data_IF_479051978984
#
_entry.id   IF_479051978984
#
_cell.length_a   1.000
_cell.length_b   1.000
_cell.length_c   1.000
_cell.angle_alpha   90.00
_cell.angle_beta   90.00
_cell.angle_gamma   90.00
#
_symmetry.space_group_name_H-M   'P 1'
#
loop_
_entity.id
_entity.type
_entity.pdbx_description
1 polymer ?
#
# COMPACT_ATOMS: atom_id res chain seq x y z
N UNK A 1 41.06 -9.70 33.33
CA UNK A 1 39.47 -10.91 32.33
C UNK A 1 40.15 -12.15 32.53
N UNK A 2 39.33 -12.73 34.25
CA UNK A 2 39.54 -13.97 34.50
C UNK A 2 38.85 -14.81 33.54
N UNK A 3 38.98 -15.35 32.23
CA UNK A 3 38.53 -15.79 31.33
C UNK A 3 38.97 -17.71 31.10
N UNK A 4 38.62 -18.56 31.62
CA UNK A 4 38.93 -20.18 31.82
C UNK A 4 39.56 -20.28 30.43
N UNK A 5 40.75 -21.08 30.99
CA UNK A 5 42.07 -21.60 30.23
C UNK A 5 40.90 -22.12 29.27
N UNK A 6 40.30 -23.71 29.33
CA UNK A 6 39.01 -24.46 28.60
C UNK A 6 38.68 -23.38 27.68
N UNK A 7 38.21 -22.40 28.01
CA UNK A 7 37.28 -21.31 27.11
C UNK A 7 38.14 -20.82 25.55
N UNK A 8 39.71 -20.34 26.21
CA UNK A 8 39.96 -19.90 25.34
C UNK A 8 40.71 -20.93 24.01
N UNK A 9 40.63 -22.05 24.41
CA UNK A 9 41.27 -23.44 23.59
C UNK A 9 39.77 -23.43 22.86
N UNK A 10 38.63 -23.53 23.07
CA UNK A 10 37.98 -24.10 22.46
C UNK A 10 37.10 -22.82 21.92
N UNK A 11 37.22 -21.68 22.11
CA UNK A 11 36.99 -20.10 20.64
C UNK A 11 38.19 -20.12 19.68
N UNK A 12 39.44 -20.89 19.90
CA UNK A 12 40.67 -20.77 19.01
C UNK A 12 40.42 -21.77 18.18
N UNK A 13 40.00 -23.14 18.68
CA UNK A 13 39.63 -24.22 18.20
C UNK A 13 38.67 -23.90 16.94
N UNK A 14 37.54 -23.36 17.84
CA UNK A 14 36.27 -22.74 16.64
C UNK A 14 36.80 -21.92 15.45
N UNK A 15 37.57 -21.12 15.95
CA UNK A 15 38.05 -19.74 14.98
C UNK A 15 38.17 -20.84 13.74
N UNK A 16 39.44 -21.42 14.16
CA UNK A 16 40.30 -22.40 13.11
C UNK A 16 39.68 -23.19 12.48
N UNK A 17 38.13 -23.93 12.80
CA UNK A 17 37.31 -24.93 12.17
C UNK A 17 35.97 -23.86 10.96
N UNK A 18 36.30 -22.90 11.68
CA UNK A 18 35.10 -22.37 11.06
C UNK A 18 34.67 -20.70 10.72
N UNK A 19 35.58 -20.32 10.79
CA UNK A 19 36.36 -18.98 10.60
C UNK A 19 35.73 -17.69 12.09
N UNK A 20 36.55 -16.89 12.55
CA UNK A 20 36.84 -16.00 13.02
C UNK A 20 34.96 -15.50 13.81
N UNK A 21 34.05 -15.64 12.51
CA UNK A 21 32.89 -14.66 12.95
C UNK A 21 31.90 -15.72 13.96
N UNK A 22 32.25 -16.91 13.31
CA UNK A 22 32.05 -18.31 13.89
C UNK A 22 31.83 -18.42 15.04
N UNK A 23 33.61 -18.34 15.51
CA UNK A 23 34.02 -18.17 16.37
C UNK A 23 33.38 -17.10 17.71
N UNK A 24 33.21 -16.05 17.68
CA UNK A 24 32.82 -14.82 18.07
C UNK A 24 31.16 -15.25 19.05
N UNK A 25 30.39 -16.05 17.69
CA UNK A 25 28.99 -15.84 18.13
C UNK A 25 28.60 -17.51 18.70
N UNK A 26 27.72 -17.40 19.47
CA UNK A 26 27.08 -18.72 20.39
C UNK A 26 26.96 -19.34 18.85
N UNK A 27 26.83 -20.57 18.83
CA UNK A 27 25.95 -21.74 18.17
C UNK A 27 24.74 -21.50 18.64
N UNK A 28 23.60 -22.02 17.38
CA UNK A 28 22.26 -21.61 17.50
C UNK A 28 22.00 -22.48 18.88
N UNK A 29 21.25 -22.76 19.92
CA UNK A 29 21.28 -23.33 21.11
C UNK A 29 20.28 -24.01 20.33
N UNK A 30 19.99 -25.39 20.56
CA UNK A 30 18.70 -26.00 20.63
C UNK A 30 17.38 -25.50 21.67
N UNK A 31 16.75 -24.99 20.66
CA UNK A 31 15.38 -24.21 21.36
C UNK A 31 14.38 -24.91 22.22
N UNK A 32 13.53 -25.01 23.06
CA UNK A 32 12.55 -25.78 23.75
C UNK A 32 12.00 -26.52 22.66
N UNK A 33 11.68 -27.98 22.53
CA UNK A 33 10.98 -28.41 21.32
C UNK A 33 9.65 -28.23 21.16
N UNK A 34 9.45 -28.45 20.02
CA UNK A 34 8.07 -27.63 19.45
C UNK A 34 6.92 -28.88 20.10
N UNK A 35 6.06 -28.11 21.08
CA UNK A 35 4.88 -28.88 21.82
C UNK A 35 3.33 -29.26 21.10
N UNK A 36 3.21 -28.33 20.17
CA UNK A 36 2.47 -28.51 19.05
C UNK A 36 2.72 -29.50 17.75
N UNK A 37 1.94 -30.26 17.19
CA UNK A 37 2.07 -31.04 16.17
C UNK A 37 1.57 -30.40 14.91
N UNK A 38 2.87 -30.50 13.90
CA UNK A 38 1.96 -30.16 12.35
C UNK A 38 1.08 -30.07 11.98
N UNK A 39 0.20 -31.39 12.12
CA UNK A 39 -1.23 -31.46 11.60
C UNK A 39 -2.16 -30.57 12.66
N UNK A 40 -1.72 -30.32 14.16
CA UNK A 40 -2.38 -29.16 15.02
C UNK A 40 -2.31 -28.02 14.73
N UNK A 41 -1.01 -27.41 13.71
CA UNK A 41 -0.88 -26.78 13.22
C UNK A 41 -2.25 -26.09 11.93
N UNK A 42 -1.80 -26.79 11.32
CA UNK A 42 -2.99 -27.03 10.27
C UNK A 42 -4.53 -27.05 10.28
N UNK A 43 -4.60 -27.70 11.13
CA UNK A 43 -5.89 -27.77 11.87
C UNK A 43 -6.59 -26.12 12.55
N UNK A 44 -5.67 -25.79 12.95
CA UNK A 44 -5.32 -24.23 13.60
C UNK A 44 -5.55 -22.98 11.92
N UNK A 45 -4.70 -23.29 11.67
CA UNK A 45 -4.58 -22.55 10.20
C UNK A 45 -6.23 -22.55 9.13
N UNK A 46 -5.94 -23.95 8.89
CA UNK A 46 -7.52 -24.30 8.25
C UNK A 46 -8.50 -23.55 8.83
N UNK A 47 -9.13 -23.56 10.18
CA UNK A 47 -10.07 -22.97 10.97
C UNK A 47 -9.98 -21.72 10.89
N UNK A 48 -9.09 -20.95 10.83
CA UNK A 48 -8.70 -19.75 10.77
C UNK A 48 -9.31 -19.26 9.00
N UNK A 49 -8.85 -20.09 8.11
CA UNK A 49 -9.25 -20.09 7.10
C UNK A 49 -11.01 -19.76 6.45
N UNK A 50 -11.49 -20.85 7.09
CA UNK A 50 -13.24 -21.18 7.46
C UNK A 50 -13.40 -19.55 7.78
N UNK A 51 -14.89 -19.25 7.03
CA UNK A 51 -15.32 -18.04 7.81
C UNK A 51 -16.17 -18.85 9.30
N UNK A 52 -16.40 -18.17 10.23
CA UNK A 52 -17.16 -18.53 11.07
C UNK A 52 -18.88 -19.32 11.27
N UNK A 53 -19.30 -18.60 10.10
CA UNK A 53 -20.63 -18.37 9.58
C UNK A 53 -20.85 -20.49 9.10
N UNK A 54 -19.52 -19.69 8.28
CA UNK A 54 -19.85 -21.63 7.35
C UNK A 54 -19.65 -22.69 8.80
N UNK A 55 -19.33 -22.46 9.87
CA UNK A 55 -18.94 -23.54 11.11
C UNK A 55 -20.27 -23.18 12.23
N UNK A 56 -21.38 -22.40 11.63
CA UNK A 56 -22.65 -22.32 12.45
C UNK A 56 -22.86 -21.26 13.29
N UNK A 57 -21.66 -20.27 13.62
CA UNK A 57 -21.28 -19.05 14.28
C UNK A 57 -21.97 -18.00 13.53
N UNK A 58 -22.71 -16.77 14.54
CA UNK A 58 -23.02 -16.15 13.92
C UNK A 58 -21.86 -15.04 14.16
N UNK A 59 -20.72 -14.86 13.76
CA UNK A 59 -19.42 -14.03 13.64
C UNK A 59 -19.15 -13.91 12.46
N UNK A 60 -18.80 -12.55 11.88
CA UNK A 60 -18.73 -12.69 10.16
C UNK A 60 -16.66 -13.13 9.98
N UNK A 61 -16.23 -12.73 11.01
CA UNK A 61 -14.61 -12.93 10.90
C UNK A 61 -14.44 -13.60 12.36
N UNK A 62 -12.73 -14.34 12.27
CA UNK A 62 -12.32 -14.60 13.37
C UNK A 62 -11.76 -13.25 14.34
N UNK A 63 -11.94 -13.07 15.84
CA UNK A 63 -10.98 -12.50 16.51
C UNK A 63 -10.06 -13.49 17.06
N UNK A 64 -8.99 -13.28 17.13
CA UNK A 64 -8.04 -13.88 18.17
C UNK A 64 -8.58 -15.19 19.40
N UNK A 65 -9.30 -14.16 20.00
CA UNK A 65 -9.87 -15.17 21.39
C UNK A 65 -11.72 -15.83 20.86
N UNK A 66 -11.82 -15.62 19.82
CA UNK A 66 -12.97 -16.15 19.12
C UNK A 66 -12.76 -17.40 18.26
N UNK A 67 -11.30 -17.57 17.79
CA UNK A 67 -10.93 -18.50 17.29
C UNK A 67 -10.35 -19.30 18.58
N UNK A 68 -9.17 -19.04 19.06
CA UNK A 68 -8.85 -19.56 20.19
C UNK A 68 -9.72 -20.70 21.09
N UNK A 69 -11.16 -19.66 21.31
CA UNK A 69 -12.26 -20.37 22.12
C UNK A 69 -12.66 -21.75 21.04
N UNK A 70 -13.12 -21.50 19.96
CA UNK A 70 -13.39 -22.47 18.99
C UNK A 70 -12.50 -23.92 19.19
N UNK A 71 -11.38 -23.52 18.94
CA UNK A 71 -10.04 -24.51 18.99
C UNK A 71 -10.47 -25.33 20.11
N UNK A 72 -9.86 -24.91 21.25
CA UNK A 72 -10.49 -25.30 22.43
C UNK A 72 -11.66 -26.34 22.74
N UNK A 73 -12.93 -25.95 22.45
CA UNK A 73 -13.95 -26.84 21.74
C UNK A 73 -14.15 -27.63 21.32
N UNK A 74 -13.38 -27.60 20.17
CA UNK A 74 -13.70 -28.16 18.42
C UNK A 74 -12.66 -29.23 18.00
N UNK A 75 -11.07 -28.71 18.79
CA UNK A 75 -9.97 -29.68 18.14
C UNK A 75 -10.01 -30.86 18.56
N UNK A 76 -10.34 -31.80 17.97
CA UNK A 76 -10.04 -33.15 17.97
C UNK A 76 -8.49 -33.66 19.66
N UNK A 77 -9.20 -34.72 19.83
CA UNK A 77 -8.37 -34.91 21.66
C UNK A 77 -6.77 -34.98 21.11
N UNK A 78 -6.62 -36.24 20.00
CA UNK A 78 -5.04 -36.58 19.36
C UNK A 78 -4.44 -35.26 19.28
N UNK A 79 -4.78 -33.98 18.91
CA UNK A 79 -4.22 -33.06 18.86
C UNK A 79 -3.66 -32.23 19.91
N UNK A 80 -3.99 -32.30 21.19
CA UNK A 80 -4.02 -31.84 22.47
C UNK A 80 -3.47 -30.29 22.88
N UNK A 81 -4.43 -29.67 21.89
CA UNK A 81 -4.78 -28.19 21.95
C UNK A 81 -5.88 -27.93 22.42
N UNK A 82 -7.00 -28.44 23.19
CA UNK A 82 -7.84 -27.79 24.27
C UNK A 82 -7.52 -26.86 25.14
N UNK A 83 -6.18 -26.69 25.44
CA UNK A 83 -5.64 -25.93 26.77
C UNK A 83 -4.98 -24.60 26.21
N UNK A 84 -4.76 -24.09 24.58
CA UNK A 84 -3.96 -23.58 23.58
C UNK A 84 -4.27 -22.14 24.26
N UNK A 85 -3.08 -21.22 24.08
CA UNK A 85 -2.74 -19.61 24.86
C UNK A 85 -3.25 -19.13 23.31
N UNK A 86 -3.96 -18.05 23.90
CA UNK A 86 -4.36 -16.44 22.28
C UNK A 86 -3.15 -16.37 21.68
N UNK A 87 -1.90 -15.95 22.48
CA UNK A 87 -0.21 -15.52 22.23
C UNK A 87 -0.19 -16.82 21.45
N UNK A 88 -0.35 -18.06 21.50
CA UNK A 88 0.14 -19.04 20.99
C UNK A 88 -0.54 -19.25 19.63
N UNK A 89 -1.57 -18.91 19.51
CA UNK A 89 -2.79 -18.93 17.85
C UNK A 89 -1.95 -18.07 17.35
N UNK A 90 -2.02 -17.01 17.60
CA UNK A 90 -1.52 -15.16 17.14
C UNK A 90 -0.50 -16.11 16.17
N UNK A 91 0.75 -16.40 17.27
CA UNK A 91 2.09 -16.86 16.80
C UNK A 91 2.28 -17.71 15.32
N UNK A 92 1.53 -18.61 15.51
CA UNK A 92 1.08 -19.63 14.22
C UNK A 92 0.99 -18.69 13.58
N UNK A 93 -0.44 -18.27 13.63
CA UNK A 93 -1.11 -17.15 12.87
C UNK A 93 0.20 -16.20 11.77
N UNK A 94 0.63 -15.47 12.54
CA UNK A 94 1.67 -14.50 12.42
C UNK A 94 2.92 -15.42 11.31
N UNK A 95 3.53 -16.61 11.91
CA UNK A 95 4.38 -17.55 11.12
C UNK A 95 3.58 -17.84 9.49
N UNK A 96 2.32 -17.94 9.51
CA UNK A 96 1.54 -18.39 8.03
C UNK A 96 1.54 -17.11 7.17
N UNK A 97 1.43 -15.99 8.16
CA UNK A 97 0.97 -14.49 7.53
C UNK A 97 -0.53 -14.44 7.14
N UNK A 98 -1.65 -15.21 8.18
CA UNK A 98 -2.79 -14.95 8.45
C UNK A 98 -3.47 -14.01 9.16
N UNK A 99 -4.52 -13.13 8.76
CA UNK A 99 -5.06 -12.43 9.54
C UNK A 99 -6.39 -12.72 9.27
N UNK A 100 -7.14 -13.45 10.12
CA UNK A 100 -8.67 -13.57 9.64
C UNK A 100 -9.95 -12.92 10.18
N UNK A 101 -9.10 -11.55 11.39
CA UNK A 101 -10.08 -10.55 11.89
C UNK A 101 -9.73 -9.17 10.32
N UNK A 102 -8.62 -9.45 9.98
CA UNK A 102 -8.62 -8.28 9.08
C UNK A 102 -9.12 -8.45 7.31
N UNK A 103 -10.00 -7.55 6.74
CA UNK A 103 -10.78 -7.77 5.17
C UNK A 103 -9.34 -6.69 4.53
N UNK A 104 -9.14 -7.30 3.00
CA UNK A 104 -8.58 -6.62 2.31
C UNK A 104 -9.61 -6.77 1.00
N UNK A 105 -9.71 -5.45 0.68
CA UNK A 105 -10.32 -5.43 -0.44
C UNK A 105 -9.46 -5.83 -2.00
N UNK A 106 -9.97 -6.62 -2.90
CA UNK A 106 -9.10 -6.92 -4.20
C UNK A 106 -10.55 -6.07 -4.98
N UNK A 107 -9.76 -5.70 -6.39
CA UNK A 107 -10.67 -5.23 -7.04
C UNK A 107 -10.52 -6.49 -8.30
N UNK A 108 -11.94 -6.70 -9.01
CA UNK A 108 -11.78 -8.11 -9.70
C UNK A 108 -11.75 -7.74 -10.92
N UNK A 109 -11.04 -8.32 -12.39
CA UNK A 109 -10.21 -8.37 -13.48
C UNK A 109 -11.61 -8.10 -14.30
N UNK A 110 -12.36 -6.91 -14.28
CA UNK A 110 -13.71 -7.11 -15.14
C UNK A 110 -13.38 -6.20 -16.48
N UNK A 111 -12.51 -5.97 -16.54
CA UNK A 111 -12.13 -5.11 -18.01
C UNK A 111 -11.87 -6.37 -19.45
N UNK A 112 -12.45 -6.27 -20.32
CA UNK A 112 -12.28 -7.14 -21.41
C UNK A 112 -10.89 -7.16 -21.95
N UNK A 113 -10.39 -5.53 -22.04
CA UNK A 113 -9.16 -4.99 -22.50
C UNK A 113 -8.36 -4.91 -21.57
N UNK A 114 -8.10 -5.51 -20.31
CA UNK A 114 -7.28 -5.33 -19.30
C UNK A 114 -6.14 -5.63 -19.84
N UNK A 115 -5.19 -6.29 -20.18
CA UNK A 115 -4.18 -7.26 -21.14
C UNK A 115 -3.81 -5.86 -22.09
N UNK A 116 -4.88 -5.57 -22.56
CA UNK A 116 -4.15 -4.99 -23.82
C UNK A 116 -3.92 -2.97 -23.39
N UNK A 117 -4.61 -2.94 -21.93
CA UNK A 117 -4.22 -1.34 -21.85
C UNK A 117 -3.80 -1.78 -20.71
N UNK A 118 -3.39 -2.24 -19.97
CA UNK A 118 -2.12 -2.91 -18.87
C UNK A 118 -0.71 -3.02 -19.87
N UNK A 119 -0.59 -3.61 -20.98
CA UNK A 119 0.25 -3.16 -22.15
C UNK A 119 0.89 -2.06 -22.57
N UNK A 120 -0.36 -1.36 -22.88
CA UNK A 120 -0.02 0.56 -23.23
C UNK A 120 0.66 1.33 -22.38
N UNK A 121 -0.05 0.41 -20.83
CA UNK A 121 0.82 1.76 -19.52
C UNK A 121 2.02 1.39 -19.30
N UNK A 122 2.53 -0.09 -19.18
CA UNK A 122 3.74 -0.39 -19.34
C UNK A 122 4.92 -0.43 -20.76
N UNK A 123 4.14 0.20 -22.01
CA UNK A 123 4.75 0.80 -22.76
C UNK A 123 5.49 1.93 -22.31
N UNK A 124 4.37 2.98 -21.81
CA UNK A 124 4.88 4.21 -21.21
C UNK A 124 5.96 4.32 -20.10
N UNK A 125 5.58 3.43 -19.42
CA UNK A 125 6.80 3.23 -18.06
C UNK A 125 8.05 2.79 -18.98
N UNK A 126 8.30 1.78 -19.79
CA UNK A 126 9.54 1.90 -20.78
C UNK A 126 9.78 2.65 -21.44
N UNK A 127 8.73 3.33 -22.09
CA UNK A 127 9.42 5.19 -22.40
C UNK A 127 10.15 5.78 -21.69
N UNK A 128 9.82 6.25 -20.54
CA UNK A 128 10.08 6.92 -19.18
C UNK A 128 11.78 6.26 -18.94
N UNK A 129 12.04 5.23 -19.39
CA UNK A 129 13.42 4.45 -18.49
C UNK A 129 14.26 5.07 -19.55
N UNK A 130 13.92 4.63 -20.96
CA UNK A 130 14.56 4.99 -22.53
C UNK A 130 14.73 6.47 -22.00
N UNK A 131 13.62 7.37 -21.64
CA UNK A 131 13.96 8.58 -21.67
C UNK A 131 15.00 8.87 -21.17
N UNK A 132 14.80 8.50 -19.67
CA UNK A 132 16.05 8.44 -18.78
C UNK A 132 17.22 8.50 -18.93
N UNK A 133 17.82 7.43 -19.74
CA UNK A 133 18.80 6.89 -20.20
C UNK A 133 19.43 7.65 -21.61
N UNK A 134 18.68 8.25 -22.33
CA UNK A 134 18.82 9.03 -23.83
C UNK A 134 18.91 10.00 -23.59
N UNK A 135 18.68 10.94 -22.29
CA UNK A 135 18.42 12.40 -22.22
C UNK A 135 19.19 13.64 -23.03
N UNK A 136 20.25 13.11 -23.62
CA UNK A 136 21.06 13.79 -24.56
C UNK A 136 20.94 13.15 -26.26
N UNK A 137 20.06 12.38 -26.75
CA UNK A 137 20.28 11.74 -28.26
C UNK A 137 18.32 12.07 -28.80
N UNK A 138 17.81 12.65 -27.45
CA UNK A 138 16.73 12.39 -28.20
C UNK A 138 15.58 13.73 -29.07
N UNK A 139 15.61 13.44 -30.69
CA UNK A 139 14.99 14.50 -31.28
C UNK A 139 13.39 14.96 -30.84
N UNK A 140 12.73 14.49 -30.12
CA UNK A 140 11.68 14.58 -29.04
C UNK A 140 11.17 14.34 -28.35
N UNK A 141 11.24 15.54 -27.23
CA UNK A 141 11.24 16.30 -25.68
C UNK A 141 9.39 15.46 -25.16
N UNK A 142 9.80 14.78 -24.45
CA UNK A 142 8.35 14.17 -23.90
C UNK A 142 8.39 14.50 -22.21
N UNK A 143 7.01 14.97 -21.93
CA UNK A 143 6.72 15.28 -20.99
C UNK A 143 5.85 13.85 -20.26
N UNK A 144 6.02 13.04 -18.73
CA UNK A 144 5.06 11.86 -18.64
C UNK A 144 4.61 12.32 -17.58
N UNK A 145 3.19 12.37 -17.57
CA UNK A 145 2.77 13.05 -16.39
C UNK A 145 1.92 11.36 -15.56
N UNK A 146 1.76 11.16 -14.64
CA UNK A 146 0.57 10.33 -14.16
C UNK A 146 -0.82 11.43 -13.26
N UNK A 147 -1.47 11.43 -13.96
CA UNK A 147 -2.42 12.38 -13.23
C UNK A 147 -3.45 11.24 -12.44
N UNK A 148 -3.96 11.99 -11.44
CA UNK A 148 -5.03 11.73 -10.02
C UNK A 148 -5.51 12.83 -9.80
N UNK A 149 -6.65 12.64 -9.11
CA UNK A 149 -7.96 13.57 -8.84
C UNK A 149 -8.67 12.85 -7.55
N UNK A 150 -8.12 14.27 -6.60
CA UNK A 150 -9.20 13.82 -5.46
C UNK A 150 -10.21 14.52 -4.88
N UNK A 151 -11.49 14.00 -5.30
CA UNK A 151 -12.90 15.14 -5.48
C UNK A 151 -13.03 14.96 -3.71
N UNK A 152 -13.78 15.99 -3.33
CA UNK A 152 -14.71 16.28 -1.83
C UNK A 152 -13.36 16.18 -0.55
N UNK A 153 -12.58 16.81 -0.94
CA UNK A 153 -11.51 17.17 0.28
C UNK A 153 -12.26 18.27 1.01
N UNK A 154 -13.23 17.20 2.26
CA UNK A 154 -13.67 18.06 3.58
C UNK A 154 -12.68 19.44 3.85
N UNK A 155 -12.80 20.51 3.57
CA UNK A 155 -11.94 21.27 4.32
C UNK A 155 -12.45 21.82 6.22
N UNK A 156 -11.50 21.64 6.64
CA UNK A 156 -11.69 21.39 8.49
C UNK A 156 -11.10 22.69 8.71
N UNK A 157 -11.45 22.71 9.92
CA UNK A 157 -10.27 23.91 11.09
C UNK A 157 -10.98 23.52 12.22
N UNK A 158 -9.99 24.09 13.49
CA UNK A 158 -10.52 23.71 14.51
C UNK A 158 -10.72 24.81 15.35
N UNK A 159 -12.31 25.09 15.75
CA UNK A 159 -12.80 26.14 16.52
C UNK A 159 -12.13 26.64 17.72
N UNK A 160 -11.56 26.20 18.40
CA UNK A 160 -10.40 26.56 19.57
C UNK A 160 -9.15 26.04 19.34
N UNK A 161 -8.24 26.60 19.73
CA UNK A 161 -6.84 26.36 19.75
C UNK A 161 -6.81 24.87 20.27
N UNK A 162 -5.58 24.58 20.40
CA UNK A 162 -4.90 23.29 21.29
C UNK A 162 -4.67 23.82 22.33
N UNK A 163 -5.20 22.75 23.35
CA UNK A 163 -4.40 22.84 24.75
C UNK A 163 -3.35 22.26 24.85
N UNK A 164 -1.80 22.92 25.29
CA UNK A 164 -0.77 22.04 25.37
C UNK A 164 -1.03 21.34 26.71
N UNK A 165 0.11 20.37 26.99
CA UNK A 165 0.04 19.38 28.28
C UNK A 165 -0.19 20.24 29.76
N UNK A 166 -0.40 19.45 30.49
CA UNK A 166 -0.15 20.35 31.73
C UNK A 166 -0.27 19.26 32.70
N UNK A 167 0.12 19.46 34.38
CA UNK A 167 0.34 19.28 35.28
C UNK A 167 -0.64 17.91 35.62
N UNK A 168 -2.01 18.05 35.20
CA UNK A 168 -2.96 16.96 35.54
C UNK A 168 -3.62 15.94 33.78
N UNK A 169 -2.70 16.74 32.61
CA UNK A 169 -3.03 15.77 30.95
C UNK A 169 -1.62 15.92 30.79
N UNK A 170 -1.41 14.87 29.95
CA UNK A 170 0.02 14.69 29.70
C UNK A 170 -0.15 14.68 27.75
N UNK A 171 -0.99 15.17 27.20
CA UNK A 171 -1.21 15.05 26.08
C UNK A 171 -1.60 16.64 25.37
N UNK A 172 -1.31 16.79 23.94
CA UNK A 172 -2.27 18.22 23.53
C UNK A 172 -3.99 18.12 23.66
N UNK A 173 -4.13 18.54 24.49
CA UNK A 173 -5.75 18.51 24.17
C UNK A 173 -6.17 18.88 22.77
N UNK A 174 -7.17 18.56 22.02
CA UNK A 174 -8.29 19.34 20.55
C UNK A 174 -9.42 19.15 20.75
N UNK A 175 -9.97 20.34 21.25
CA UNK A 175 -11.25 20.23 20.90
C UNK A 175 -12.28 19.41 20.15
N UNK A 176 -13.29 18.90 19.75
CA UNK A 176 -13.76 18.25 19.22
C UNK A 176 -14.74 18.90 18.06
N UNK A 177 -15.18 19.82 18.41
CA UNK A 177 -16.04 20.86 17.67
C UNK A 177 -14.78 21.69 16.60
N UNK A 178 -15.52 21.74 15.34
CA UNK A 178 -14.66 21.77 13.91
C UNK A 178 -15.55 22.67 13.09
N UNK A 179 -15.55 23.52 12.71
CA UNK A 179 -15.79 24.46 11.38
C UNK A 179 -15.60 23.46 10.03
N UNK A 180 -16.53 23.72 8.99
CA UNK A 180 -16.56 23.19 7.50
C UNK A 180 -16.51 24.64 6.66
N UNK A 181 -15.28 24.86 6.27
CA UNK A 181 -15.33 25.27 4.91
C UNK A 181 -15.87 25.11 3.50
N UNK A 182 -16.38 23.81 3.24
CA UNK A 182 -16.77 23.59 2.08
C UNK A 182 -16.05 22.27 1.90
N UNK A 183 -15.93 21.98 0.22
CA UNK A 183 -15.55 20.80 0.14
C UNK A 183 -13.97 21.40 -1.17
N UNK A 184 -13.24 20.73 -1.32
CA UNK A 184 -12.23 21.13 -2.23
C UNK A 184 -12.35 19.82 -3.44
N UNK A 185 -11.74 20.32 -4.18
CA UNK A 185 -11.31 19.03 -5.52
C UNK A 185 -9.53 19.22 -5.91
N UNK A 186 -8.98 18.45 -5.42
CA UNK A 186 -7.82 18.34 -6.00
C UNK A 186 -7.41 17.77 -6.91
N UNK A 187 -6.89 18.43 -8.36
CA UNK A 187 -6.57 17.71 -9.51
C UNK A 187 -4.85 17.90 -9.90
N UNK A 188 -4.19 16.75 -9.83
CA UNK A 188 -2.79 16.98 -9.75
C UNK A 188 -1.86 15.73 -10.90
N UNK A 189 -1.03 16.17 -11.80
CA UNK A 189 -0.18 15.91 -12.38
C UNK A 189 1.28 15.62 -11.68
N UNK A 190 2.07 14.82 -11.59
CA UNK A 190 3.21 14.07 -11.06
C UNK A 190 4.09 13.82 -12.55
N UNK A 191 4.92 14.71 -12.80
CA UNK A 191 5.79 13.89 -13.58
C UNK A 191 6.79 13.07 -13.36
N UNK A 192 6.74 12.26 -13.90
CA UNK A 192 7.27 10.77 -13.73
C UNK A 192 8.87 11.31 -13.98
N UNK A 193 9.45 11.47 -14.27
CA UNK A 193 10.85 11.60 -15.00
C UNK A 193 11.76 12.69 -13.69
N UNK A 194 10.83 13.37 -13.24
CA UNK A 194 11.52 14.60 -12.29
C UNK A 194 10.90 14.91 -11.17
N UNK A 195 9.37 14.00 -11.23
CA UNK A 195 8.97 14.34 -9.71
C UNK A 195 8.25 15.51 -9.25
N UNK A 196 8.46 16.82 -9.99
CA UNK A 196 7.78 17.51 -10.37
C UNK A 196 6.01 17.37 -10.13
N UNK A 197 5.23 18.06 -8.90
CA UNK A 197 3.53 18.01 -9.46
C UNK A 197 3.02 19.35 -9.68
N UNK A 198 2.26 19.00 -10.46
CA UNK A 198 1.78 20.33 -11.34
C UNK A 198 0.33 20.15 -10.84
N UNK A 199 -0.77 21.19 -9.86
CA UNK A 199 -1.54 20.99 -9.60
C UNK A 199 -2.39 22.07 -9.67
N UNK A 200 -3.95 21.70 -9.32
CA UNK A 200 -5.09 22.86 -9.30
C UNK A 200 -5.84 22.36 -8.13
N UNK A 201 -6.21 23.46 -7.05
CA UNK A 201 -7.44 23.55 -5.89
C UNK A 201 -8.53 24.23 -6.36
N UNK A 202 -9.67 23.43 -6.97
CA UNK A 202 -10.81 24.06 -7.18
C UNK A 202 -12.02 23.47 -6.20
N UNK A 203 -13.05 24.73 -6.27
CA UNK A 203 -14.29 24.43 -5.45
C UNK A 203 -15.35 23.11 -6.02
N UNK A 204 -15.17 23.04 -7.19
CA UNK A 204 -16.10 21.90 -8.29
C UNK A 204 -15.26 21.09 -8.84
N UNK A 205 -15.90 19.73 -9.22
CA UNK A 205 -15.21 18.90 -10.35
C UNK A 205 -16.14 18.58 -11.35
N UNK A 206 -15.72 19.01 -12.22
CA UNK A 206 -16.21 19.29 -13.96
C UNK A 206 -15.08 19.30 -14.73
N UNK A 207 -15.81 19.13 -16.12
CA UNK A 207 -14.49 18.93 -17.32
C UNK A 207 -13.79 20.23 -17.34
N UNK A 208 -14.83 21.48 -16.60
CA UNK A 208 -13.98 22.84 -16.72
C UNK A 208 -13.05 23.05 -15.96
N UNK A 209 -13.11 22.62 -14.93
CA UNK A 209 -12.24 22.58 -13.77
C UNK A 209 -10.41 21.83 -14.43
N UNK A 210 -10.92 20.43 -15.23
CA UNK A 210 -10.19 19.65 -15.42
C UNK A 210 -9.24 20.14 -16.92
N UNK A 211 -10.16 20.92 -17.53
CA UNK A 211 -9.50 21.63 -18.77
C UNK A 211 -8.46 22.51 -18.33
N UNK A 212 -8.97 23.45 -17.14
CA UNK A 212 -7.57 24.65 -16.55
C UNK A 212 -6.72 23.78 -16.26
N UNK A 213 -6.84 22.37 -15.02
CA UNK A 213 -6.04 21.78 -15.04
C UNK A 213 -4.69 21.65 -16.27
N UNK A 214 -5.38 20.82 -17.34
CA UNK A 214 -4.57 20.98 -18.67
C UNK A 214 -4.18 21.92 -18.72
N UNK A 215 -4.45 23.42 -19.13
CA UNK A 215 -3.90 24.27 -19.49
C UNK A 215 -2.58 25.16 -18.39
N UNK A 216 -2.72 24.39 -17.15
CA UNK A 216 -1.88 24.67 -16.32
C UNK A 216 -0.49 23.47 -16.67
N UNK A 217 -0.82 22.76 -16.90
CA UNK A 217 0.34 21.25 -17.33
C UNK A 217 0.83 22.11 -19.30
N UNK A 218 -0.33 22.69 -19.46
CA UNK A 218 0.65 23.07 -21.09
C UNK A 218 1.31 24.65 -20.61
N UNK A 219 1.25 25.43 -19.93
CA UNK A 219 1.83 26.67 -19.97
C UNK A 219 3.87 26.00 -19.00
N UNK A 220 3.07 24.86 -18.38
CA UNK A 220 4.57 24.73 -17.53
C UNK A 220 5.30 24.07 -18.34
N UNK A 221 5.30 23.30 -19.25
CA UNK A 221 6.05 22.10 -20.23
C UNK A 221 5.77 23.33 -22.05
N UNK A 222 7.43 23.50 -22.12
CA UNK A 222 7.55 24.30 -23.19
C UNK A 222 6.58 23.25 -24.95
N UNK A 223 6.60 24.49 -26.02
CA UNK A 223 5.89 24.10 -27.01
C UNK A 223 6.01 22.78 -27.82
N UNK A 224 7.08 22.93 -27.84
CA UNK A 224 7.97 21.45 -28.76
C UNK A 224 7.74 20.11 -27.66
N UNK A 225 7.54 19.95 -26.62
CA UNK A 225 7.09 19.08 -25.83
C UNK A 225 5.44 17.99 -26.28
N UNK A 226 5.64 16.99 -25.90
CA UNK A 226 4.71 16.24 -25.97
C UNK A 226 4.27 15.53 -24.74
N UNK A 227 2.71 15.76 -24.30
CA UNK A 227 2.90 15.54 -22.99
C UNK A 227 2.07 13.97 -23.09
N UNK A 228 2.10 13.08 -22.83
CA UNK A 228 1.78 12.02 -22.24
C UNK A 228 1.35 11.95 -20.71
N UNK A 229 0.03 11.54 -20.96
CA UNK A 229 -0.45 11.67 -19.27
C UNK A 229 -1.23 10.40 -18.91
N UNK A 230 -1.23 9.91 -17.92
CA UNK A 230 -1.69 8.57 -17.92
C UNK A 230 -2.83 8.75 -16.69
N UNK A 231 -4.06 8.56 -16.83
CA UNK A 231 -5.38 8.77 -16.41
C UNK A 231 -6.44 7.72 -16.19
N UNK A 232 -7.46 7.89 -15.18
CA UNK A 232 -7.99 6.30 -15.35
C UNK A 232 -9.36 7.30 -15.77
N UNK A 233 -10.45 6.35 -15.87
CA UNK A 233 -11.77 6.21 -17.02
C UNK A 233 -12.54 7.30 -16.59
N UNK A 234 -12.61 8.29 -15.62
CA UNK A 234 -13.32 9.14 -15.43
C UNK A 234 -14.17 9.70 -16.67
N UNK A 235 -15.06 9.95 -16.87
CA UNK A 235 -16.15 10.79 -17.48
C UNK A 235 -15.63 12.02 -18.20
N UNK A 236 -15.32 12.57 -17.05
CA UNK A 236 -14.44 13.89 -17.32
C UNK A 236 -14.02 14.16 -18.53
N UNK A 237 -12.69 13.00 -18.42
CA UNK A 237 -11.58 13.05 -19.38
C UNK A 237 -12.14 12.54 -20.54
N UNK A 238 -13.03 11.90 -21.11
CA UNK A 238 -13.96 11.90 -22.19
C UNK A 238 -15.33 12.80 -22.77
N UNK A 239 -15.27 13.74 -21.67
CA UNK A 239 -16.44 14.78 -21.77
C UNK A 239 -16.11 15.38 -23.36
N UNK A 240 -17.43 16.02 -23.96
CA UNK A 240 -17.19 17.02 -25.65
C UNK A 240 -16.42 17.78 -25.12
N UNK A 241 -16.51 18.68 -23.60
CA UNK A 241 -15.82 19.94 -23.78
C UNK A 241 -14.42 19.68 -23.63
N UNK A 242 -13.75 18.59 -22.97
CA UNK A 242 -12.49 17.62 -23.09
C UNK A 242 -12.06 17.99 -24.68
N UNK A 243 -13.17 16.87 -25.06
CA UNK A 243 -12.13 16.52 -26.59
C UNK A 243 -12.20 17.81 -27.41
N UNK A 244 -13.02 18.99 -27.36
CA UNK A 244 -13.15 20.19 -27.96
C UNK A 244 -11.72 20.66 -27.39
N UNK A 245 -11.51 20.72 -26.08
CA UNK A 245 -10.25 21.40 -25.90
C UNK A 245 -8.94 20.63 -26.56
N UNK A 246 -8.79 19.49 -26.70
CA UNK A 246 -7.70 18.79 -26.92
C UNK A 246 -7.61 18.62 -28.36
N UNK A 247 -8.96 18.65 -29.21
CA UNK A 247 -8.74 19.56 -30.91
C UNK A 247 -8.41 20.90 -31.37
N UNK A 248 -8.20 21.89 -29.98
CA UNK A 248 -7.43 22.79 -30.23
C UNK A 248 -5.90 22.46 -30.43
N UNK A 249 -5.66 21.98 -29.71
CA UNK A 249 -3.47 21.29 -29.51
C UNK A 249 -3.95 20.08 -30.12
N UNK A 250 -3.72 19.93 -31.43
CA UNK A 250 -3.56 18.76 -32.40
C UNK A 250 -2.17 18.12 -31.55
N UNK A 251 -1.86 16.79 -31.26
CA UNK A 251 -0.43 16.24 -30.97
C UNK A 251 0.15 16.58 -29.46
N UNK A 252 -0.50 17.48 -29.24
CA UNK A 252 -0.07 18.36 -27.37
C UNK A 252 -0.61 17.09 -26.69
N UNK A 253 -1.52 16.66 -26.35
CA UNK A 253 -1.26 16.25 -25.39
C UNK A 253 -2.04 14.34 -25.95
N UNK A 254 -1.10 13.50 -25.03
CA UNK A 254 -1.87 11.93 -25.63
C UNK A 254 -2.09 11.31 -24.33
N UNK A 255 -3.56 10.73 -24.27
CA UNK A 255 -4.15 9.99 -23.33
C UNK A 255 -4.01 9.28 -23.28
N UNK A 256 -3.34 7.93 -21.89
CA UNK A 256 -3.39 6.61 -22.06
C UNK A 256 -4.39 6.23 -20.57
N UNK A 257 -5.27 6.08 -20.92
CA UNK A 257 -6.43 5.23 -19.69
C UNK A 257 -5.79 3.70 -19.35
N UNK A 258 -6.02 3.72 -17.65
CA UNK A 258 -6.32 2.62 -16.99
C UNK A 258 -6.74 1.86 -17.56
N UNK A 259 -6.54 0.39 -17.35
CA UNK A 259 -7.77 -0.66 -17.09
C UNK A 259 -8.69 -0.51 -16.10
N UNK A 260 -10.46 -0.50 -16.92
CA UNK A 260 -11.23 -0.61 -15.11
C UNK A 260 -10.97 -1.39 -14.70
N UNK A 261 -11.19 -0.86 -12.99
CA UNK A 261 -11.12 -1.77 -11.91
C UNK A 261 -9.69 -1.88 -11.99
N UNK A 262 -8.31 -1.33 -11.99
CA UNK A 262 -6.67 -1.25 -11.67
C UNK A 262 -5.92 -0.43 -11.19
N UNK A 263 -6.75 0.68 -10.44
CA UNK A 263 -6.44 1.29 -9.48
C UNK A 263 -6.03 1.05 -8.11
#
# INVERSE_FOLDING_TARGET
MNVYEAKIYRTVNKALLSGIDAALNDRQRPGKPRMISDEARAYIIKTACTKPIELGLSYELWTNRLLTRYIRENAPEEYNISGISNGTVSKILKKSNIKPYKITYYEEKTDPDFDVKGREILHVYKDINIYKRNNDNNNELYAFLSYDEKPGIQATGNIYNDKPPDKNHSNIARNHDYIRHGTLSLLAGIDLVTGHIIYSIEDKHKSIEFIKCLDNVDKYYPDDYKIKIILDNNSIHKSKETQEYLNKKPGRFKFVFTPVHAN
#
